data_IF_825385476135
#
_entry.id   IF_825385476135
#
_cell.length_a   1.000
_cell.length_b   1.000
_cell.length_c   1.000
_cell.angle_alpha   90.00
_cell.angle_beta   90.00
_cell.angle_gamma   90.00
#
_symmetry.space_group_name_H-M   'P 1'
#
loop_
_entity.id
_entity.type
_entity.pdbx_description
1 polymer ?
#
# COMPACT_ATOMS: atom_id res chain seq x y z
N UNK A 1 -6.25 12.05 -13.26
CA UNK A 1 -5.10 12.23 -12.88
C UNK A 1 -4.94 12.58 -11.11
N UNK A 2 -5.47 11.73 -10.23
CA UNK A 2 -5.56 12.38 -9.30
C UNK A 2 -4.80 11.85 -8.44
N UNK A 3 -3.87 10.95 -8.56
CA UNK A 3 -3.35 10.53 -7.73
C UNK A 3 -1.98 10.85 -7.03
N UNK A 4 -1.27 11.24 -8.22
CA UNK A 4 -0.07 12.63 -7.95
C UNK A 4 -0.18 13.91 -7.52
N UNK A 5 -1.47 14.83 -7.74
CA UNK A 5 -1.59 15.83 -7.30
C UNK A 5 -1.40 16.28 -5.65
N UNK A 6 -1.63 15.11 -5.18
CA UNK A 6 -1.45 15.39 -3.52
C UNK A 6 -0.32 14.76 -3.31
N UNK A 7 0.59 14.07 -3.96
CA UNK A 7 1.82 13.96 -3.84
C UNK A 7 2.71 14.78 -4.13
N UNK A 8 2.53 15.40 -5.63
CA UNK A 8 3.53 16.74 -5.61
C UNK A 8 2.74 17.97 -4.91
N UNK A 9 1.38 18.38 -4.11
CA UNK A 9 1.64 19.37 -3.52
C UNK A 9 2.28 18.97 -2.20
N UNK A 10 2.27 18.09 -1.48
CA UNK A 10 2.84 17.66 0.15
C UNK A 10 4.41 17.63 -0.19
N UNK A 11 4.82 17.62 -1.78
CA UNK A 11 6.40 17.79 -1.74
C UNK A 11 6.98 18.43 -2.53
N UNK A 12 6.07 19.35 -2.36
CA UNK A 12 6.66 20.94 -3.09
C UNK A 12 6.82 21.01 -4.41
N UNK A 13 6.09 19.61 -5.49
CA UNK A 13 6.54 19.33 -6.59
C UNK A 13 5.31 20.24 -7.32
N UNK A 14 5.64 20.77 -8.47
CA UNK A 14 4.65 20.95 -9.34
C UNK A 14 4.41 19.95 -10.62
N UNK A 15 3.45 19.63 -10.96
CA UNK A 15 3.43 18.08 -11.43
C UNK A 15 3.55 18.93 -13.48
N UNK A 16 2.81 20.40 -13.43
CA UNK A 16 3.43 20.67 -14.75
C UNK A 16 4.48 20.59 -14.88
N UNK A 17 5.47 20.56 -14.36
CA UNK A 17 6.72 20.80 -15.14
C UNK A 17 7.51 19.06 -15.48
N UNK A 18 6.33 18.29 -15.53
CA UNK A 18 6.68 17.28 -15.91
C UNK A 18 5.93 16.60 -17.06
N UNK A 19 6.44 16.38 -18.29
CA UNK A 19 5.65 15.27 -19.12
C UNK A 19 5.01 14.07 -18.66
N UNK A 20 4.12 13.31 -19.85
CA UNK A 20 3.63 12.25 -19.37
C UNK A 20 3.96 11.57 -18.99
N UNK A 21 5.42 10.78 -19.89
CA UNK A 21 6.05 9.90 -19.43
C UNK A 21 6.54 10.10 -18.41
N UNK A 22 7.23 11.26 -18.08
CA UNK A 22 7.98 11.24 -16.59
C UNK A 22 6.69 10.92 -15.55
N UNK A 23 5.45 11.56 -15.86
CA UNK A 23 5.00 11.32 -14.49
C UNK A 23 4.22 10.28 -14.17
N UNK A 24 4.52 9.40 -15.26
CA UNK A 24 3.79 7.64 -15.47
C UNK A 24 5.24 7.38 -14.31
N UNK A 25 6.29 7.41 -14.88
CA UNK A 25 7.56 6.84 -14.04
C UNK A 25 7.88 7.41 -12.39
N UNK A 26 7.19 8.64 -12.14
CA UNK A 26 6.85 9.48 -10.86
C UNK A 26 6.14 8.67 -9.91
N UNK A 27 4.77 8.17 -10.73
CA UNK A 27 3.59 7.76 -10.24
C UNK A 27 4.36 6.27 -9.32
N UNK A 28 5.08 5.49 -10.41
CA UNK A 28 5.57 3.83 -10.50
C UNK A 28 6.45 3.86 -9.06
N UNK A 29 7.54 4.79 -9.15
CA UNK A 29 8.30 5.27 -8.27
C UNK A 29 7.77 5.50 -6.73
N UNK A 30 6.47 5.82 -7.00
CA UNK A 30 6.55 6.57 -5.63
C UNK A 30 5.33 5.73 -5.22
N UNK A 31 4.44 4.87 -5.86
CA UNK A 31 4.27 3.58 -5.99
C UNK A 31 4.89 2.07 -4.96
N UNK A 32 6.14 1.92 -5.55
CA UNK A 32 6.76 1.24 -5.24
C UNK A 32 7.22 1.54 -3.53
N UNK A 33 7.92 2.76 -3.64
CA UNK A 33 8.16 3.28 -1.91
C UNK A 33 7.33 2.87 -1.06
N UNK A 34 5.75 3.54 -1.74
CA UNK A 34 4.87 3.55 -0.55
C UNK A 34 4.29 2.06 -0.09
N UNK A 35 4.93 1.42 -1.38
CA UNK A 35 4.62 -0.40 -0.46
C UNK A 35 5.54 -1.20 0.16
N UNK A 36 6.79 -0.78 -0.23
CA UNK A 36 8.02 -1.03 0.73
C UNK A 36 7.65 -0.34 2.10
N UNK A 37 7.36 0.77 2.33
CA UNK A 37 6.96 1.54 3.30
C UNK A 37 5.76 0.91 4.26
N UNK A 38 4.74 0.85 3.53
CA UNK A 38 3.36 -0.33 3.76
C UNK A 38 4.07 -1.99 4.66
N UNK A 39 4.65 -2.70 3.42
CA UNK A 39 5.51 -3.65 4.31
C UNK A 39 6.18 -3.53 5.47
N UNK A 40 7.06 -2.57 5.63
CA UNK A 40 7.93 -2.11 7.21
C UNK A 40 6.28 -2.13 7.95
N UNK A 41 6.11 -1.33 7.90
CA UNK A 41 4.81 -0.85 8.78
C UNK A 41 3.91 -2.35 9.39
N UNK A 42 4.00 -3.03 8.30
CA UNK A 42 3.33 -4.48 8.61
C UNK A 42 4.10 -5.17 9.88
N UNK A 43 5.09 -5.29 8.99
CA UNK A 43 6.49 -6.12 9.45
C UNK A 43 6.71 -5.47 11.17
N UNK A 44 6.76 -4.76 11.54
CA UNK A 44 6.48 -3.61 12.77
C UNK A 44 5.55 -4.25 13.10
N UNK A 45 4.53 -3.74 13.03
CA UNK A 45 2.81 -4.45 13.89
C UNK A 45 2.95 -5.86 13.63
N UNK A 46 3.63 -7.08 13.07
CA UNK A 46 3.67 -8.45 13.68
C UNK A 46 5.26 -9.12 14.20
N UNK A 47 5.88 -8.35 14.62
CA UNK A 47 7.59 -8.33 15.15
C UNK A 47 7.25 -9.69 16.24
N UNK A 48 6.25 -9.35 17.08
CA UNK A 48 5.94 -10.07 18.37
C UNK A 48 5.65 -11.34 17.73
N UNK A 49 4.74 -11.64 16.93
CA UNK A 49 4.69 -12.64 16.13
C UNK A 49 5.69 -13.74 15.63
N UNK A 50 6.54 -12.70 14.68
CA UNK A 50 7.34 -13.21 13.98
C UNK A 50 8.54 -14.09 14.96
N UNK A 51 8.84 -13.19 15.94
CA UNK A 51 9.58 -13.44 17.39
C UNK A 51 9.11 -14.75 18.23
N UNK A 52 7.77 -14.92 18.16
CA UNK A 52 7.47 -15.99 18.82
C UNK A 52 7.73 -17.42 18.28
N UNK A 53 7.28 -17.58 16.83
CA UNK A 53 7.78 -18.35 15.55
C UNK A 53 9.10 -18.14 15.27
N UNK A 54 9.75 -17.83 16.13
CA UNK A 54 11.47 -17.80 15.40
C UNK A 54 11.75 -17.72 14.06
N UNK A 55 10.75 -17.18 13.51
CA UNK A 55 10.93 -16.76 12.03
C UNK A 55 12.42 -16.51 11.31
N UNK A 56 13.20 -16.66 10.39
CA UNK A 56 14.20 -15.87 10.07
C UNK A 56 13.69 -14.60 9.11
N UNK A 57 14.92 -14.13 9.11
CA UNK A 57 14.36 -12.77 8.63
C UNK A 57 14.00 -13.08 6.87
N UNK A 58 14.63 -13.99 6.25
CA UNK A 58 14.16 -13.89 5.05
C UNK A 58 12.96 -14.40 4.88
N UNK A 59 12.14 -15.44 5.51
CA UNK A 59 10.73 -16.34 5.43
C UNK A 59 10.22 -15.45 6.21
N UNK A 60 10.77 -14.39 6.93
CA UNK A 60 9.45 -13.23 7.26
C UNK A 60 8.88 -12.05 6.06
N UNK A 61 10.05 -12.14 5.56
CA UNK A 61 10.21 -11.11 4.09
C UNK A 61 8.62 -11.73 2.91
N UNK A 62 8.79 -12.60 3.09
CA UNK A 62 8.36 -14.07 2.15
C UNK A 62 6.83 -14.06 2.73
N UNK A 63 6.78 -13.97 4.06
CA UNK A 63 5.47 -13.71 4.28
C UNK A 63 4.83 -12.86 4.26
N UNK A 64 6.05 -11.47 4.41
CA UNK A 64 5.10 -10.10 4.63
C UNK A 64 4.46 -9.68 3.24
N UNK A 65 5.49 -10.11 1.92
CA UNK A 65 4.97 -9.74 0.70
C UNK A 65 4.12 -10.73 0.25
N UNK A 66 3.98 -12.13 0.58
CA UNK A 66 2.74 -13.44 0.27
C UNK A 66 1.04 -12.57 0.83
N UNK A 67 1.49 -11.98 1.97
CA UNK A 67 0.24 -11.57 2.68
C UNK A 67 -0.18 -10.12 2.48
N UNK A 68 0.44 -9.50 1.42
CA UNK A 68 0.23 -8.35 1.75
C UNK A 68 -0.98 -7.37 1.52
N UNK A 69 -1.34 -7.58 0.69
CA UNK A 69 -2.87 -7.43 0.22
C UNK A 69 -3.78 -7.89 1.38
N UNK A 70 -3.35 -8.97 1.77
CA UNK A 70 -4.38 -9.13 3.24
C UNK A 70 -4.50 -8.09 4.62
N UNK A 71 -3.08 -8.04 4.53
CA UNK A 71 -2.98 -7.00 5.86
C UNK A 71 -3.42 -5.55 5.42
N UNK A 72 -3.32 -5.10 4.21
CA UNK A 72 -4.09 -3.45 3.56
C UNK A 72 -5.51 -3.75 3.81
N UNK A 73 -6.03 -5.37 3.18
CA UNK A 73 -7.40 -4.97 3.31
C UNK A 73 -7.89 -5.56 4.99
N UNK A 74 -6.81 -6.27 5.64
CA UNK A 74 -7.36 -6.01 6.95
C UNK A 74 -7.27 -4.92 7.87
N UNK A 75 -6.21 -3.79 7.53
CA UNK A 75 -6.20 -2.73 8.09
C UNK A 75 -7.42 -1.75 7.79
N UNK A 76 -8.07 -1.92 6.46
CA UNK A 76 -9.43 -1.19 6.00
C UNK A 76 -10.07 -1.48 6.74
N UNK A 77 -10.68 -3.07 6.87
CA UNK A 77 -11.90 -3.46 7.74
C UNK A 77 -11.62 -2.91 9.46
N UNK A 78 -10.68 -2.67 9.84
CA UNK A 78 -10.30 -2.14 11.05
C UNK A 78 -10.35 -1.03 11.34
N UNK A 79 -10.53 -0.22 10.63
CA UNK A 79 -10.95 1.24 10.43
C UNK A 79 -12.66 1.54 10.34
N UNK A 80 -13.42 0.40 10.52
CA UNK A 80 -14.59 0.77 10.17
C UNK A 80 -15.31 1.03 9.46
N UNK A 81 -14.88 1.77 8.25
CA UNK A 81 -14.89 2.42 6.97
C UNK A 81 -15.59 1.72 5.84
N UNK A 82 -15.26 0.95 5.86
CA UNK A 82 -15.49 -0.15 4.71
C UNK A 82 -16.49 -1.60 5.43
N UNK A 83 -17.27 -2.52 5.27
CA UNK A 83 -17.13 -3.55 4.81
C UNK A 83 -16.45 -4.60 3.61
N UNK A 84 -16.86 -5.95 4.28
CA UNK A 84 -15.96 -6.84 3.16
C UNK A 84 -16.48 -6.06 1.38
N UNK A 85 -17.94 -6.42 1.63
CA UNK A 85 -18.73 -6.31 0.21
C UNK A 85 -18.50 -4.67 -0.17
N UNK A 86 -18.29 -3.84 0.81
CA UNK A 86 -17.66 -2.34 0.44
C UNK A 86 -16.36 -2.42 -0.48
N UNK A 87 -15.82 -2.82 0.17
CA UNK A 87 -14.50 -3.55 -0.31
C UNK A 87 -14.37 -3.65 -2.23
N UNK A 88 -15.30 -5.17 -1.91
CA UNK A 88 -15.76 -5.16 -3.36
C UNK A 88 -16.17 -4.50 -4.41
N UNK A 89 -17.00 -3.77 -3.80
CA UNK A 89 -17.97 -2.95 -4.85
C UNK A 89 -17.13 -1.65 -4.98
N UNK A 90 -16.17 -1.10 -4.31
CA UNK A 90 -15.11 -0.20 -4.85
C UNK A 90 -14.51 -0.73 -5.92
N UNK A 91 -13.61 -1.90 -5.48
CA UNK A 91 -12.87 -2.38 -6.62
C UNK A 91 -13.19 -3.25 -7.82
N UNK A 92 -14.94 -2.81 -8.03
CA UNK A 92 -15.52 -3.61 -8.77
C UNK A 92 -15.09 -5.25 -9.54
N UNK A 93 -14.96 -6.32 -8.32
CA UNK A 93 -14.95 -6.82 -8.31
C UNK A 93 -15.91 -7.88 -7.32
N UNK A 94 -16.12 -9.46 -7.62
CA UNK A 94 -17.15 -10.03 -6.78
C UNK A 94 -17.11 -10.34 -5.18
N UNK A 95 -17.31 -9.98 -3.87
CA UNK A 95 -17.29 -10.34 -2.76
C UNK A 95 -16.37 -11.51 -2.20
N UNK A 96 -16.82 -12.36 -3.23
CA UNK A 96 -15.66 -13.49 -3.22
C UNK A 96 -14.51 -13.68 -3.56
N UNK A 97 -13.81 -13.00 -4.57
CA UNK A 97 -12.21 -12.63 -4.75
C UNK A 97 -11.87 -11.77 -3.54
N UNK A 98 -12.79 -10.87 -2.89
CA UNK A 98 -12.10 -9.91 -1.78
C UNK A 98 -12.01 -11.07 -0.57
N UNK A 99 -12.73 -11.78 -0.43
CA UNK A 99 -12.72 -12.86 0.36
C UNK A 99 -11.48 -14.10 0.51
N UNK A 100 -11.38 -14.33 -0.97
CA UNK A 100 -10.42 -15.08 -0.77
C UNK A 100 -9.08 -14.82 -0.42
N UNK A 101 -8.58 -13.26 -1.23
CA UNK A 101 -7.93 -12.59 -0.36
C UNK A 101 -7.65 -12.65 1.22
N UNK A 102 -8.49 -12.18 2.17
CA UNK A 102 -8.71 -12.50 3.32
C UNK A 102 -8.24 -13.59 3.69
N UNK A 103 -8.90 -14.08 2.97
CA UNK A 103 -8.29 -15.91 3.67
C UNK A 103 -7.21 -16.57 3.18
N UNK A 104 -6.68 -15.55 2.35
CA UNK A 104 -5.12 -16.42 1.89
C UNK A 104 -5.25 -17.36 1.25
N UNK A 105 -6.42 -17.95 0.57
CA UNK A 105 -6.54 -18.62 -0.59
C UNK A 105 -6.55 -18.04 -1.87
N UNK A 106 -6.44 -17.01 -2.38
CA UNK A 106 -5.62 -16.19 -3.38
C UNK A 106 -4.31 -15.63 -2.79
N UNK A 107 -2.99 -15.32 -3.47
CA UNK A 107 -1.77 -15.34 -2.87
C UNK A 107 -1.27 -13.82 -4.00
N UNK A 108 -1.82 -14.07 -5.49
CA UNK A 108 -1.38 -13.43 -6.68
C UNK A 108 -2.62 -12.96 -7.02
N UNK A 109 -3.27 -11.79 -6.62
CA UNK A 109 -3.77 -11.23 -7.22
C UNK A 109 -3.35 -10.37 -8.46
N UNK A 110 -4.42 -9.96 -9.27
CA UNK A 110 -4.09 -8.75 -10.62
C UNK A 110 -3.43 -7.82 -10.15
N UNK A 111 -2.02 -7.15 -10.68
CA UNK A 111 -1.85 -5.54 -10.06
C UNK A 111 -2.68 -4.56 -10.10
N UNK A 112 -3.99 -4.71 -11.23
CA UNK A 112 -5.13 -3.50 -11.05
C UNK A 112 -5.93 -3.89 -10.01
N UNK A 113 -6.40 -5.04 -9.42
CA UNK A 113 -6.89 -4.76 -8.06
C UNK A 113 -6.19 -4.45 -6.86
N UNK A 114 -5.16 -4.87 -7.15
CA UNK A 114 -3.98 -4.21 -6.27
C UNK A 114 -4.08 -2.85 -5.98
N UNK A 115 -3.85 -2.25 -6.91
CA UNK A 115 -3.77 -0.89 -7.04
C UNK A 115 -5.31 -0.19 -6.63
N UNK A 116 -6.25 -0.62 -7.12
CA UNK A 116 -7.71 -0.34 -6.05
C UNK A 116 -7.68 -0.76 -4.72
N UNK A 117 -7.18 -1.42 -4.23
CA UNK A 117 -7.33 -1.80 -2.60
C UNK A 117 -6.50 -1.06 -2.07
N UNK A 118 -5.14 -0.83 -2.60
CA UNK A 118 -4.08 0.55 -2.00
C UNK A 118 -4.41 1.52 -2.19
N UNK A 119 -5.34 2.17 -3.40
CA UNK A 119 -5.64 3.59 -3.37
C UNK A 119 -7.13 3.43 -2.22
N UNK A 120 -7.95 2.47 -2.22
CA UNK A 120 -8.97 2.45 -0.85
C UNK A 120 -7.98 2.31 0.23
N UNK A 121 -7.11 2.11 0.38
CA UNK A 121 -6.88 2.34 2.03
C UNK A 121 -6.26 3.63 2.05
N UNK A 122 -5.33 4.40 1.02
CA UNK A 122 -5.24 5.63 0.90
C UNK A 122 -5.97 6.20 1.73
N UNK A 123 -7.83 6.27 1.16
CA UNK A 123 -8.76 7.09 1.15
C UNK A 123 -9.04 6.66 2.70
N UNK A 124 -8.55 6.06 3.50
CA UNK A 124 -9.48 5.34 5.14
C UNK A 124 -7.87 5.67 6.04
N UNK A 125 -7.21 5.63 5.27
CA UNK A 125 -5.76 6.15 5.89
C UNK A 125 -4.74 7.04 5.91
N UNK A 126 -5.35 8.66 5.53
CA UNK A 126 -4.79 9.12 4.68
C UNK A 126 -3.28 9.76 5.31
N UNK A 127 -3.49 9.94 6.52
CA UNK A 127 -2.22 10.37 7.54
C UNK A 127 -1.15 9.23 7.71
N UNK A 128 -1.16 7.96 7.04
CA UNK A 128 -0.29 6.75 6.99
C UNK A 128 0.45 7.21 5.54
N UNK A 129 -0.43 7.56 5.09
CA UNK A 129 0.43 7.78 3.25
C UNK A 129 1.10 9.26 2.98
N UNK A 130 0.70 9.90 4.05
CA UNK A 130 0.92 11.60 3.98
C UNK A 130 2.80 10.93 4.78
N UNK A 131 2.57 10.26 6.02
CA UNK A 131 3.94 10.38 7.00
C UNK A 131 4.89 9.01 5.86
N UNK A 132 4.69 8.40 4.97
CA UNK A 132 5.34 7.53 4.30
C UNK A 132 6.44 8.69 3.53
N UNK A 133 5.19 9.29 2.79
CA UNK A 133 5.35 10.48 1.64
C UNK A 133 6.55 11.22 2.30
N UNK A 134 6.85 11.87 2.91
CA UNK A 134 7.49 12.70 4.07
C UNK A 134 8.78 11.95 4.41
N UNK A 135 8.73 10.92 4.23
CA UNK A 135 9.72 10.32 4.83
C UNK A 135 10.89 9.44 3.81
N UNK A 136 9.85 8.96 2.05
CA UNK A 136 10.33 9.22 1.09
C UNK A 136 11.19 10.37 0.84
N UNK A 137 10.16 11.75 0.63
CA UNK A 137 11.21 12.80 0.37
C UNK A 137 12.58 13.25 0.83
N UNK A 138 12.57 12.52 2.84
CA UNK A 138 13.27 13.28 3.24
C UNK A 138 14.62 12.41 3.04
N UNK A 139 14.51 11.00 2.65
CA UNK A 139 15.51 9.98 2.22
C UNK A 139 16.21 10.75 0.75
N UNK A 140 15.13 11.18 0.24
CA UNK A 140 15.66 11.51 -1.44
C UNK A 140 16.18 12.87 -1.28
N UNK A 141 16.71 13.70 0.15
CA UNK A 141 17.08 14.73 -0.29
C UNK A 141 17.78 14.61 0.63
N UNK A 142 18.68 13.46 1.46
CA UNK A 142 19.86 12.75 1.98
C UNK A 142 21.29 12.69 1.19
N UNK A 143 20.33 12.62 -0.38
CA UNK A 143 21.49 12.10 -1.31
C UNK A 143 21.67 12.96 -2.15
N UNK A 144 22.04 14.03 -1.67
CA UNK A 144 22.50 15.36 -1.94
C UNK A 144 23.62 15.52 -1.15
#
# INVERSE_FOLDING_TARGET
MAAIEFLCKDIGVDPRNFSKEELLFLEAELFFHVCNELKLLFKENYRNYFRLLRINPEVEEEMIESNFLRYVISDILSTEAYTLSGIALYARVPEEVVYELISGNNTNPSLSLARKIIELHKSVRPDVYRKILLKVVKESQLLK
#
